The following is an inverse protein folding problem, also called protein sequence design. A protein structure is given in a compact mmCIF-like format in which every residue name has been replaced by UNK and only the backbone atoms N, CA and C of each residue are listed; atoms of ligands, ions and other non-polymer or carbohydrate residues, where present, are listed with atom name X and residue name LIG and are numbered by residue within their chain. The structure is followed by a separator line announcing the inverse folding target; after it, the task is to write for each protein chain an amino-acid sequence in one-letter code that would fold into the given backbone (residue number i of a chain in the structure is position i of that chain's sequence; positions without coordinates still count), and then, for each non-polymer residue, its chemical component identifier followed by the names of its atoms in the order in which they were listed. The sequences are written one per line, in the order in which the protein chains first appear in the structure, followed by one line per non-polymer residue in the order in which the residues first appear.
data_IF_402657383571
#
_entry.id   IF_402657383571
#
_cell.length_a   1.000
_cell.length_b   1.000
_cell.length_c   1.000
_cell.angle_alpha   90.00
_cell.angle_beta   90.00
_cell.angle_gamma   90.00
#
_symmetry.space_group_name_H-M   'P 1'
#
loop_
_entity.id
_entity.type
_entity.pdbx_description
1 polymer ?
#
# COMPACT_ATOMS: atom_id res chain seq x y z
N UNK A 1 -12.35 -19.57 13.47
CA UNK A 1 -11.93 -18.58 14.67
C UNK A 1 -10.84 -18.12 14.99
N UNK A 2 -10.70 -16.46 15.58
CA UNK A 2 -9.78 -15.61 15.42
C UNK A 2 -8.48 -15.87 15.99
N UNK A 3 -7.71 -15.60 15.42
CA UNK A 3 -6.11 -15.49 16.03
C UNK A 3 -5.69 -14.38 16.44
N UNK A 4 -4.73 -14.93 17.90
CA UNK A 4 -4.36 -13.76 18.50
C UNK A 4 -3.25 -13.85 18.73
N UNK A 5 -2.02 -12.50 18.83
CA UNK A 5 -0.84 -12.94 18.96
C UNK A 5 0.06 -12.17 20.54
N UNK A 6 0.37 -13.17 21.06
CA UNK A 6 1.21 -13.10 22.24
C UNK A 6 2.68 -12.88 22.53
N UNK A 7 2.92 -11.57 23.13
CA UNK A 7 4.22 -11.59 23.17
C UNK A 7 5.10 -11.50 24.83
N UNK A 8 5.97 -12.22 25.37
CA UNK A 8 6.21 -11.93 26.50
C UNK A 8 7.52 -11.10 26.83
N UNK A 9 8.23 -11.05 27.75
CA UNK A 9 9.00 -9.78 28.31
C UNK A 9 10.36 -10.41 27.63
N UNK A 10 10.75 -11.68 27.32
CA UNK A 10 11.91 -11.88 26.81
C UNK A 10 11.58 -12.03 25.03
N UNK A 11 11.17 -11.17 24.63
CA UNK A 11 10.65 -10.77 22.91
C UNK A 11 10.48 -11.97 22.45
N UNK A 12 9.84 -12.84 22.82
CA UNK A 12 9.39 -14.24 21.89
C UNK A 12 7.70 -14.02 21.60
N UNK A 13 7.49 -14.58 20.47
CA UNK A 13 6.12 -13.76 19.88
C UNK A 13 5.62 -14.78 19.66
N UNK A 14 4.13 -15.86 19.74
CA UNK A 14 3.49 -16.84 19.00
C UNK A 14 1.88 -16.40 19.25
N UNK A 15 1.37 -17.17 18.40
CA UNK A 15 -0.60 -16.72 17.76
C UNK A 15 -1.23 -18.27 18.41
N UNK A 16 -2.32 -17.93 19.31
CA UNK A 16 -3.49 -18.85 19.66
C UNK A 16 -4.38 -18.90 19.19
N UNK A 17 -5.82 -19.31 18.97
CA UNK A 17 -6.49 -19.76 18.25
C UNK A 17 -7.54 -19.03 19.60
N UNK A 18 -8.49 -18.43 19.54
CA UNK A 18 -9.48 -18.12 21.17
C UNK A 18 -10.89 -17.69 20.34
N UNK A 19 -12.01 -18.23 21.54
CA UNK A 19 -13.01 -17.67 20.82
C UNK A 19 -13.29 -16.19 20.84
N UNK A 20 -13.86 -15.10 20.60
CA UNK A 20 -13.98 -13.78 20.59
C UNK A 20 -14.71 -13.23 22.12
N UNK A 21 -15.14 -14.18 22.65
CA UNK A 21 -15.57 -14.24 23.70
C UNK A 21 -15.45 -14.69 24.97
N UNK A 22 -14.34 -15.31 24.61
CA UNK A 22 -13.09 -15.94 25.79
C UNK A 22 -11.45 -15.96 25.39
N UNK A 23 -11.40 -15.15 25.08
CA UNK A 23 -9.98 -14.82 24.48
C UNK A 23 -9.30 -14.01 26.02
N UNK A 24 -7.92 -14.89 26.60
CA UNK A 24 -7.18 -13.97 27.73
C UNK A 24 -6.65 -13.19 27.20
N UNK A 25 -6.16 -12.21 28.51
CA UNK A 25 -5.40 -11.03 28.39
C UNK A 25 -3.85 -11.86 28.47
N UNK A 26 -3.50 -12.17 29.03
CA UNK A 26 -2.40 -13.46 29.03
C UNK A 26 -2.54 -14.90 29.00
N UNK A 27 -1.16 -14.99 28.33
CA UNK A 27 -1.41 -16.76 27.94
C UNK A 27 0.62 -17.16 28.30
N UNK A 28 0.52 -18.41 28.99
CA UNK A 28 2.24 -19.09 29.14
C UNK A 28 3.53 -19.18 28.24
N UNK A 29 4.33 -18.31 27.70
CA UNK A 29 4.92 -18.38 26.62
C UNK A 29 5.58 -20.39 26.52
N UNK A 30 5.34 -20.44 25.63
CA UNK A 30 5.68 -22.32 25.17
C UNK A 30 7.39 -22.06 25.32
N UNK A 31 8.12 -21.40 24.88
CA UNK A 31 9.51 -21.51 25.46
C UNK A 31 9.88 -20.79 26.23
N UNK A 32 9.26 -20.01 27.30
CA UNK A 32 10.08 -19.77 28.15
C UNK A 32 9.29 -19.72 29.59
N UNK A 33 7.91 -19.79 29.57
CA UNK A 33 7.20 -20.08 30.99
C UNK A 33 7.09 -19.24 31.13
N UNK A 34 7.47 -17.88 31.46
CA UNK A 34 6.90 -16.21 31.55
C UNK A 34 5.30 -15.91 31.05
N UNK A 35 4.67 -15.10 32.21
CA UNK A 35 3.36 -14.44 31.01
C UNK A 35 3.91 -13.78 30.08
N UNK A 36 3.08 -13.89 29.03
CA UNK A 36 3.29 -12.98 27.81
C UNK A 36 1.69 -12.57 27.34
N UNK A 37 1.44 -11.13 27.45
CA UNK A 37 0.52 -10.25 26.83
C UNK A 37 -0.01 -10.11 25.89
N UNK A 38 -1.16 -10.60 25.59
CA UNK A 38 -1.76 -10.18 24.23
C UNK A 38 -1.72 -9.09 23.67
N UNK A 39 -1.24 -9.29 22.51
CA UNK A 39 -0.45 -7.86 21.51
C UNK A 39 -2.01 -7.64 20.65
N UNK A 40 -2.31 -6.08 20.32
CA UNK A 40 -3.60 -6.05 18.74
C UNK A 40 -2.49 -6.63 18.27
N UNK A 41 -2.79 -7.99 17.31
CA UNK A 41 -2.28 -8.62 15.81
C UNK A 41 -2.43 -6.89 15.08
N UNK A 42 -1.12 -6.47 14.32
CA UNK A 42 -1.17 -5.23 13.15
C UNK A 42 -1.89 -6.69 12.09
N UNK A 43 -3.25 -6.65 11.81
CA UNK A 43 -3.46 -7.42 10.29
C UNK A 43 -3.43 -6.32 9.50
N UNK A 44 -2.58 -6.91 8.37
CA UNK A 44 -2.23 -6.06 7.14
C UNK A 44 -1.91 -4.70 7.04
N UNK A 45 -1.08 -4.20 8.40
CA UNK A 45 -0.44 -2.98 8.62
C UNK A 45 0.64 -2.60 7.44
N UNK A 46 1.01 -4.15 7.16
CA UNK A 46 2.13 -3.80 5.74
C UNK A 46 1.09 -3.93 4.38
N UNK A 47 0.15 -4.17 4.64
CA UNK A 47 -0.53 -4.32 2.84
C UNK A 47 -0.95 -2.78 2.58
N UNK A 48 -0.92 -1.67 3.52
CA UNK A 48 -1.51 -0.42 3.10
C UNK A 48 0.09 0.02 2.15
N UNK A 49 1.08 -0.29 2.91
CA UNK A 49 2.32 -0.12 1.71
C UNK A 49 2.78 -0.64 0.42
N UNK A 50 1.52 -1.79 0.50
CA UNK A 50 2.18 -2.59 -1.29
C UNK A 50 1.82 -1.71 -2.44
N UNK A 51 2.15 -2.22 -3.44
CA UNK A 51 2.07 -1.48 -4.51
C UNK A 51 0.70 -1.93 -4.93
N UNK A 52 -0.26 -3.06 -4.68
CA UNK A 52 -1.33 -3.26 -4.93
C UNK A 52 -2.61 -2.52 -4.09
N UNK A 53 -2.06 -2.22 -3.30
CA UNK A 53 -2.70 -1.38 -1.96
C UNK A 53 -2.94 -0.33 -2.50
N UNK A 54 -1.88 0.55 -3.18
CA UNK A 54 -2.21 1.51 -4.06
C UNK A 54 -3.10 2.17 -5.16
N UNK A 55 -2.57 1.16 -5.79
CA UNK A 55 -3.44 0.60 -7.31
C UNK A 55 -5.10 0.67 -6.71
N UNK A 56 -5.15 -0.07 -5.85
CA UNK A 56 -6.67 0.03 -5.42
C UNK A 56 -7.29 1.33 -4.53
N UNK A 57 -6.24 2.06 -3.79
CA UNK A 57 -6.45 3.44 -3.13
C UNK A 57 -6.62 4.11 -4.60
N UNK A 58 -5.42 4.53 -5.96
CA UNK A 58 -5.72 5.16 -6.94
C UNK A 58 -6.94 4.73 -7.65
N UNK A 59 -7.54 3.87 -7.76
CA UNK A 59 -8.98 3.57 -8.64
C UNK A 59 -10.02 3.92 -7.95
N UNK A 60 -9.93 4.03 -6.63
CA UNK A 60 -10.68 4.58 -5.84
C UNK A 60 -11.12 6.02 -6.01
N UNK A 61 -9.88 6.19 -5.99
CA UNK A 61 -9.61 8.04 -5.88
C UNK A 61 -10.46 8.69 -7.58
N UNK A 62 -10.01 8.03 -8.24
CA UNK A 62 -10.68 8.04 -9.89
C UNK A 62 -12.12 8.83 -10.32
N UNK A 63 -12.95 8.41 -9.50
CA UNK A 63 -14.19 8.60 -9.31
C UNK A 63 -14.55 9.75 -8.58
N UNK A 64 -14.20 10.33 -7.70
CA UNK A 64 -14.38 11.46 -7.47
C UNK A 64 -13.04 13.03 -8.11
N UNK A 65 -11.69 12.41 -7.83
CA UNK A 65 -10.96 13.31 -7.81
C UNK A 65 -9.65 12.63 -9.00
N UNK A 66 -10.33 12.21 -10.20
CA UNK A 66 -9.29 11.64 -11.89
C UNK A 66 -8.29 12.85 -11.95
N UNK A 67 -7.27 12.15 -11.71
CA UNK A 67 -6.18 12.44 -12.44
C UNK A 67 -6.15 13.30 -14.04
N UNK A 68 -5.72 14.30 -14.39
CA UNK A 68 -5.80 15.42 -15.61
C UNK A 68 -4.05 14.61 -15.78
N UNK A 69 -3.86 13.68 -16.90
CA UNK A 69 -2.51 13.19 -17.78
C UNK A 69 -2.77 13.77 -18.99
N UNK A 70 -1.58 14.11 -19.33
CA UNK A 70 -1.08 14.41 -20.65
C UNK A 70 -0.80 13.31 -21.78
N UNK A 71 -0.45 12.12 -21.16
CA UNK A 71 0.21 10.97 -21.77
C UNK A 71 -0.31 9.73 -20.99
N UNK A 72 -0.46 9.00 -21.56
CA UNK A 72 -0.97 7.24 -21.16
C UNK A 72 0.75 6.58 -20.16
N UNK A 73 0.43 6.33 -19.52
CA UNK A 73 0.91 5.54 -18.21
C UNK A 73 1.90 4.42 -19.34
N UNK A 74 3.77 4.63 -19.41
CA UNK A 74 4.59 3.46 -19.88
C UNK A 74 4.49 3.94 -21.56
N UNK A 75 3.75 5.09 -21.86
CA UNK A 75 3.84 5.41 -23.29
C UNK A 75 5.22 6.21 -23.55
N UNK A 76 6.26 6.43 -23.79
CA UNK A 76 7.23 7.10 -23.88
C UNK A 76 7.02 8.69 -24.45
N UNK A 77 7.66 9.53 -23.53
CA UNK A 77 6.95 10.42 -24.04
C UNK A 77 7.71 11.09 -25.27
N UNK A 78 6.88 10.92 -26.09
CA UNK A 78 7.45 11.43 -27.58
C UNK A 78 7.67 13.07 -27.34
N UNK A 79 9.31 13.27 -27.81
CA UNK A 79 9.67 14.69 -27.55
C UNK A 79 8.33 15.55 -28.26
N UNK A 80 8.35 16.49 -27.92
CA UNK A 80 7.09 17.56 -28.84
C UNK A 80 7.60 17.42 -30.13
N UNK A 81 7.04 17.72 -31.13
CA UNK A 81 7.74 17.91 -32.51
C UNK A 81 8.47 18.84 -32.75
N UNK A 82 9.40 19.26 -31.93
CA UNK A 82 10.11 20.72 -32.05
C UNK A 82 9.92 21.56 -32.93
N UNK A 83 10.37 22.52 -32.40
CA UNK A 83 9.61 23.60 -33.75
C UNK A 83 10.62 23.70 -34.38
N UNK A 84 10.14 23.96 -35.84
CA UNK A 84 10.92 23.13 -36.92
C UNK A 84 10.96 24.46 -37.71
N UNK A 85 12.94 24.26 -37.70
CA UNK A 85 13.84 25.56 -38.20
C UNK A 85 13.74 26.02 -39.43
N UNK A 86 12.91 25.22 -40.12
CA UNK A 86 12.73 24.84 -41.79
C UNK A 86 12.43 26.74 -41.96
N UNK A 87 13.82 27.13 -43.02
CA UNK A 87 13.43 28.35 -43.92
C UNK A 87 12.29 28.53 -44.73
N UNK A 88 11.71 27.81 -44.95
CA UNK A 88 10.32 27.42 -45.96
C UNK A 88 9.69 27.65 -45.47
N UNK A 89 9.34 27.61 -44.06
CA UNK A 89 8.13 27.77 -43.04
C UNK A 89 8.26 29.90 -42.86
N UNK A 90 8.73 30.59 -43.67
CA UNK A 90 8.68 32.24 -43.29
C UNK A 90 7.60 32.03 -44.71
N UNK A 91 7.73 31.44 -45.65
CA UNK A 91 6.88 31.07 -46.92
C UNK A 91 5.09 30.56 -46.24
N UNK A 92 5.48 30.50 -45.56
CA UNK A 92 3.59 30.19 -44.79
C UNK A 92 3.01 31.04 -45.29
N UNK A 93 1.95 30.89 -45.58
CA UNK A 93 0.86 32.25 -45.38
C UNK A 93 0.26 32.42 -43.26
N UNK A 94 0.53 33.50 -42.82
CA UNK A 94 0.40 33.73 -41.20
C UNK A 94 -0.98 33.98 -41.43
N UNK A 95 -1.87 33.28 -40.44
CA UNK A 95 -3.43 33.86 -40.17
C UNK A 95 -3.19 34.51 -38.93
#
# INVERSE_FOLDING_TARGET
MPTYTYRCDRSHRFDEVHAMSSVPDESPCPECGSSARRRPSAPHLSATGSPAYGLMDAAAKSAHEPQVVSALPGSPRRPGTGVTRHPLHAKLPRR
#
